data_IF_026058535679
#
_entry.id   IF_026058535679
#
_cell.length_a   1.000
_cell.length_b   1.000
_cell.length_c   1.000
_cell.angle_alpha   90.00
_cell.angle_beta   90.00
_cell.angle_gamma   90.00
#
_symmetry.space_group_name_H-M   'P 1'
#
loop_
_entity.id
_entity.type
_entity.pdbx_description
1 polymer ?
#
# COMPACT_ATOMS: atom_id res chain seq x y z
N UNK A 1 -3.97 21.42 13.11
CA UNK A 1 -3.29 19.66 13.28
C UNK A 1 -4.36 19.19 13.17
N UNK A 2 -4.39 18.36 12.45
CA UNK A 2 -5.19 17.10 11.92
C UNK A 2 -5.35 15.66 13.02
N UNK A 3 -6.61 15.24 12.92
CA UNK A 3 -6.46 13.58 13.77
C UNK A 3 -7.09 12.88 12.93
N UNK A 4 -6.12 11.45 12.99
CA UNK A 4 -6.52 10.05 12.08
C UNK A 4 -6.99 9.26 13.19
N UNK A 5 -7.81 8.36 12.64
CA UNK A 5 -8.32 6.84 13.07
C UNK A 5 -7.13 6.18 12.47
N UNK A 6 -6.16 5.57 13.32
CA UNK A 6 -5.15 4.77 12.50
C UNK A 6 -5.63 2.80 12.61
N UNK A 7 -6.11 1.97 11.67
CA UNK A 7 -6.55 1.15 11.60
C UNK A 7 -5.30 -0.21 11.29
N UNK A 8 -5.00 -1.23 11.64
CA UNK A 8 -4.18 -2.48 11.72
C UNK A 8 -4.87 -3.00 10.38
N UNK A 9 -4.39 -3.48 9.26
CA UNK A 9 -4.57 -4.20 7.95
C UNK A 9 -3.80 -4.71 6.94
N UNK A 10 -4.17 -6.16 7.70
CA UNK A 10 -2.87 -7.03 7.15
C UNK A 10 -1.52 -7.24 7.88
N UNK A 11 -0.85 -6.82 6.83
CA UNK A 11 0.67 -6.54 7.78
C UNK A 11 1.14 -5.02 8.15
N UNK A 12 -0.01 -3.78 7.72
CA UNK A 12 0.33 -3.13 7.25
C UNK A 12 -0.88 -1.92 8.08
N UNK A 13 -0.51 -0.74 8.36
CA UNK A 13 -1.84 0.25 9.23
C UNK A 13 -2.19 1.16 8.32
N UNK A 14 -3.33 1.55 8.09
CA UNK A 14 -3.96 2.17 7.40
C UNK A 14 -4.60 4.19 8.45
N UNK A 15 -4.30 5.27 7.63
CA UNK A 15 -4.36 6.23 8.60
C UNK A 15 -5.88 6.32 7.69
N UNK A 16 -7.05 7.13 8.43
CA UNK A 16 -7.98 7.78 7.83
C UNK A 16 -8.40 8.99 8.73
N UNK A 17 -8.66 10.37 7.88
CA UNK A 17 -9.02 11.47 9.14
C UNK A 17 -10.18 11.52 9.62
N UNK A 18 -9.97 11.79 11.06
CA UNK A 18 -11.41 11.56 12.28
C UNK A 18 -11.86 12.75 12.30
N UNK A 19 -13.23 13.54 12.17
CA UNK A 19 -13.29 14.51 12.50
C UNK A 19 -14.73 14.58 13.59
N UNK A 20 -14.48 15.40 14.71
CA UNK A 20 -15.37 14.89 15.48
C UNK A 20 -16.10 16.45 16.17
N UNK A 21 -16.01 17.40 15.34
CA UNK A 21 -16.25 18.81 15.54
C UNK A 21 -16.49 19.39 14.27
N UNK A 22 -17.73 20.65 14.29
CA UNK A 22 -17.97 21.14 13.58
C UNK A 22 -16.73 21.77 12.53
N UNK A 23 -16.31 22.24 13.60
CA UNK A 23 -14.85 23.18 12.67
C UNK A 23 -13.85 22.19 12.09
N UNK A 24 -13.90 21.13 12.43
CA UNK A 24 -13.01 20.13 11.14
C UNK A 24 -13.76 19.68 10.45
N UNK A 25 -15.11 20.55 9.54
CA UNK A 25 -16.03 20.36 8.50
C UNK A 25 -15.44 21.00 7.68
N UNK A 26 -14.44 21.13 6.98
CA UNK A 26 -13.71 22.10 6.34
C UNK A 26 -14.84 22.67 4.73
N UNK A 27 -15.04 24.03 4.85
CA UNK A 27 -15.83 24.11 3.54
C UNK A 27 -15.23 23.79 2.13
N UNK A 28 -16.62 23.42 1.59
CA UNK A 28 -16.21 22.69 0.46
C UNK A 28 -15.30 21.22 0.00
N UNK A 29 -14.92 20.75 1.21
CA UNK A 29 -14.78 19.27 1.39
C UNK A 29 -15.84 18.66 2.05
N UNK A 30 -16.46 18.55 3.36
CA UNK A 30 -16.97 18.36 4.06
C UNK A 30 -17.99 18.65 4.51
N UNK A 31 -18.94 19.56 3.76
CA UNK A 31 -20.26 20.53 4.39
C UNK A 31 -21.33 19.49 4.05
N UNK A 32 -21.25 18.33 3.15
CA UNK A 32 -22.46 17.30 3.04
C UNK A 32 -22.49 16.68 4.39
N UNK A 33 -21.49 16.32 5.32
CA UNK A 33 -22.04 15.86 6.48
C UNK A 33 -22.67 16.45 7.19
N UNK A 34 -23.39 15.63 7.75
CA UNK A 34 -24.47 16.52 8.88
C UNK A 34 -23.82 16.45 10.25
N UNK A 35 -23.92 17.65 10.52
CA UNK A 35 -23.45 18.08 12.00
C UNK A 35 -23.39 16.67 13.17
N UNK A 36 -24.63 16.40 13.13
CA UNK A 36 -25.36 14.95 14.00
C UNK A 36 -24.87 13.52 14.05
N UNK A 37 -24.24 13.76 12.64
CA UNK A 37 -23.61 12.32 12.69
C UNK A 37 -21.98 12.21 13.09
N UNK A 38 -21.55 13.30 13.36
CA UNK A 38 -20.37 13.20 13.95
C UNK A 38 -20.23 12.19 15.72
N UNK A 39 -19.00 11.36 15.71
CA UNK A 39 -17.68 11.95 14.87
C UNK A 39 -17.60 10.54 13.73
N UNK A 40 -17.08 11.34 13.09
CA UNK A 40 -17.00 10.55 11.44
C UNK A 40 -15.68 10.18 11.44
N UNK A 41 -15.46 9.12 10.57
CA UNK A 41 -13.88 8.71 9.70
C UNK A 41 -14.35 8.98 8.55
N UNK A 42 -13.54 9.74 7.67
CA UNK A 42 -13.26 10.10 6.23
C UNK A 42 -12.60 8.69 5.58
N UNK A 43 -13.79 7.73 4.46
CA UNK A 43 -13.33 6.74 3.70
C UNK A 43 -12.13 7.60 2.66
N UNK A 44 -11.93 6.83 2.54
CA UNK A 44 -10.85 6.93 0.96
C UNK A 44 -11.30 7.41 -0.65
N UNK A 45 -12.40 7.78 -0.64
CA UNK A 45 -13.29 8.40 -1.73
C UNK A 45 -14.19 9.53 -1.36
N UNK A 46 -14.14 10.19 -0.22
CA UNK A 46 -14.73 11.21 0.13
C UNK A 46 -16.14 10.40 1.02
N UNK A 47 -16.18 9.30 0.70
CA UNK A 47 -17.36 8.76 1.95
C UNK A 47 -17.21 8.81 3.18
N UNK A 48 -18.01 9.02 3.80
CA UNK A 48 -17.51 8.74 5.62
C UNK A 48 -18.52 7.86 6.29
N UNK A 49 -18.54 7.66 7.64
CA UNK A 49 -19.24 6.39 8.76
C UNK A 49 -19.28 7.31 9.71
N UNK A 50 -20.48 7.50 10.69
CA UNK A 50 -20.41 7.43 11.76
C UNK A 50 -18.91 6.97 12.66
N UNK A 51 -18.15 7.25 13.62
CA UNK A 51 -17.50 6.74 14.13
C UNK A 51 -18.33 5.99 15.53
N UNK A 52 -17.78 4.76 15.57
CA UNK A 52 -18.46 3.57 17.06
C UNK A 52 -17.56 3.03 17.04
N UNK A 53 -16.67 3.11 18.36
CA UNK A 53 -15.74 2.56 18.92
C UNK A 53 -15.85 1.42 18.80
N UNK A 54 -16.78 0.40 19.25
CA UNK A 54 -17.39 -0.88 18.81
C UNK A 54 -17.28 -1.73 18.04
N UNK A 55 -17.71 -0.71 17.06
CA UNK A 55 -17.61 -1.52 15.28
C UNK A 55 -16.57 -0.60 14.94
N UNK A 56 -15.32 -0.18 15.83
CA UNK A 56 -14.37 0.54 14.51
C UNK A 56 -13.18 -0.50 15.23
N UNK A 57 -13.29 -1.03 16.21
CA UNK A 57 -12.18 -2.32 17.07
C UNK A 57 -12.40 -3.21 16.60
N UNK A 58 -13.67 -3.50 15.54
CA UNK A 58 -14.00 -4.89 14.76
C UNK A 58 -13.16 -4.58 13.89
N UNK A 59 -13.47 -3.82 13.09
CA UNK A 59 -12.44 -2.91 11.68
C UNK A 59 -10.45 -2.91 12.00
N UNK A 60 -10.13 -2.94 12.96
CA UNK A 60 -8.83 -3.45 13.30
C UNK A 60 -8.37 -1.86 13.90
N UNK A 61 -8.95 -0.17 14.40
CA UNK A 61 -8.87 0.56 15.17
C UNK A 61 -8.07 0.19 16.27
N UNK A 62 -6.78 0.84 15.97
CA UNK A 62 -5.60 0.76 17.12
C UNK A 62 -5.52 1.86 17.80
N UNK A 63 -6.00 2.95 17.47
CA UNK A 63 -5.74 4.53 18.31
C UNK A 63 -5.69 5.81 17.58
N UNK A 64 -5.82 6.90 17.75
CA UNK A 64 -5.59 8.09 17.09
C UNK A 64 -4.48 8.41 16.98
N UNK A 65 -4.37 8.92 16.15
CA UNK A 65 -3.10 10.28 15.67
C UNK A 65 -2.60 11.32 15.07
N UNK A 66 -2.72 12.04 15.68
CA UNK A 66 -2.39 13.55 15.63
C UNK A 66 -1.48 14.41 15.08
N UNK A 67 -1.45 14.86 14.04
CA UNK A 67 -0.10 15.72 13.25
C UNK A 67 -0.85 17.06 12.19
N UNK A 68 0.37 17.56 11.86
CA UNK A 68 0.33 18.49 11.24
C UNK A 68 -0.28 18.00 9.45
N UNK A 69 -0.63 19.84 9.02
CA UNK A 69 -1.80 19.16 7.50
C UNK A 69 -0.43 18.75 6.61
N UNK A 70 0.77 18.88 6.58
CA UNK A 70 1.43 18.89 5.71
C UNK A 70 2.40 17.45 6.07
N UNK A 71 1.90 16.92 7.34
CA UNK A 71 2.72 15.70 7.91
C UNK A 71 1.72 14.38 7.54
N UNK A 72 2.80 13.54 6.89
CA UNK A 72 2.14 12.34 6.81
C UNK A 72 1.42 11.29 8.16
N UNK A 73 0.35 11.01 7.91
CA UNK A 73 0.79 10.62 9.71
C UNK A 73 0.98 8.94 9.98
N UNK A 74 0.86 8.61 8.85
CA UNK A 74 2.06 7.17 8.80
C UNK A 74 3.35 7.54 8.26
N UNK A 75 4.15 6.32 8.19
CA UNK A 75 5.53 6.33 7.54
C UNK A 75 5.22 5.35 6.70
N UNK A 76 5.97 5.42 5.61
CA UNK A 76 5.83 3.65 4.26
C UNK A 76 5.98 2.89 4.87
N UNK A 77 7.35 2.78 5.93
CA UNK A 77 7.54 1.36 6.75
C UNK A 77 6.28 1.12 7.72
N UNK A 78 5.42 1.82 8.48
CA UNK A 78 4.09 1.77 8.80
C UNK A 78 3.29 0.75 8.24
N UNK A 79 2.93 1.90 6.86
CA UNK A 79 1.93 1.37 6.14
C UNK A 79 2.08 -0.09 5.14
N UNK A 80 3.06 -0.18 4.79
CA UNK A 80 4.13 -1.03 3.61
C UNK A 80 5.36 -1.59 4.18
N UNK A 81 5.60 -2.54 5.18
CA UNK A 81 6.84 -3.17 5.69
C UNK A 81 7.51 -3.47 5.44
N UNK A 82 8.73 -3.25 5.18
CA UNK A 82 9.57 -3.71 4.57
C UNK A 82 10.42 -5.24 4.61
N UNK A 83 10.28 -6.33 3.66
CA UNK A 83 11.13 -7.72 4.25
C UNK A 83 10.25 -8.45 5.13
N UNK A 84 8.73 -8.39 4.60
CA UNK A 84 7.99 -9.12 5.95
C UNK A 84 7.78 -10.24 5.92
N UNK A 85 8.23 -11.19 7.10
CA UNK A 85 8.02 -12.35 6.71
C UNK A 85 7.00 -12.93 6.00
N UNK A 86 5.78 -12.02 6.11
CA UNK A 86 4.43 -13.29 5.54
C UNK A 86 4.47 -12.02 4.09
N UNK A 87 5.15 -11.68 3.89
CA UNK A 87 5.03 -11.12 2.60
C UNK A 87 4.54 -11.68 1.28
N UNK A 88 3.27 -11.61 0.49
CA UNK A 88 2.57 -12.41 -0.81
C UNK A 88 2.48 -11.18 -1.61
N UNK A 89 2.31 -10.10 -1.56
CA UNK A 89 2.07 -9.34 -2.48
C UNK A 89 2.43 -7.93 -2.18
N UNK A 90 3.23 -7.25 -3.29
CA UNK A 90 3.62 -6.05 -3.28
C UNK A 90 4.89 -6.00 -4.39
N UNK A 91 6.31 -5.18 -3.60
CA UNK A 91 7.06 -4.51 -4.70
C UNK A 91 8.64 -5.19 -4.00
N UNK A 92 9.57 -5.54 -4.94
CA UNK A 92 10.32 -5.88 -4.80
C UNK A 92 11.39 -5.10 -5.83
N UNK A 93 12.14 -3.94 -4.77
CA UNK A 93 13.52 -3.63 -5.25
C UNK A 93 14.43 -4.52 -6.59
N UNK A 94 14.95 -4.13 -6.97
CA UNK A 94 16.44 -4.69 -7.68
C UNK A 94 17.27 -4.97 -6.93
N UNK A 95 17.19 -4.81 -5.51
CA UNK A 95 18.36 -5.41 -4.60
C UNK A 95 17.50 -6.61 -3.75
N UNK A 96 16.22 -6.53 -3.99
CA UNK A 96 15.72 -7.91 -3.25
C UNK A 96 15.13 -7.62 -2.21
N UNK A 97 14.94 -5.74 -1.55
CA UNK A 97 13.57 -5.61 -0.65
C UNK A 97 12.42 -5.72 -0.88
N UNK A 98 11.86 -6.74 -0.23
CA UNK A 98 9.84 -6.12 -0.10
C UNK A 98 9.64 -5.76 0.25
N UNK A 99 8.36 -4.46 -0.22
CA UNK A 99 7.46 -4.09 0.26
C UNK A 99 6.20 -4.18 0.43
N UNK A 100 5.53 -4.65 1.61
CA UNK A 100 4.24 -5.61 1.24
C UNK A 100 2.88 -4.58 1.74
N UNK A 101 2.34 -5.10 0.38
CA UNK A 101 0.77 -4.10 0.60
C UNK A 101 -0.16 -4.53 0.36
N UNK A 102 -0.41 -6.36 0.20
CA UNK A 102 -1.70 -7.02 0.07
C UNK A 102 -2.28 -6.79 -1.50
N UNK A 103 -3.48 -7.11 -1.33
CA UNK A 103 -4.49 -7.07 -2.51
C UNK A 103 -4.46 -5.63 -3.44
N UNK A 104 -4.81 -4.51 -2.64
CA UNK A 104 -6.16 -3.59 -3.15
C UNK A 104 -4.35 -1.78 -3.29
N UNK A 105 -3.40 -1.93 -2.75
CA UNK A 105 -2.62 -1.18 -2.22
C UNK A 105 -1.41 -1.44 -2.82
N UNK A 106 -1.33 -1.26 -4.39
CA UNK A 106 0.46 -1.90 -5.50
C UNK A 106 0.53 -0.27 -5.28
N UNK A 107 -0.59 0.37 -6.39
CA UNK A 107 -0.66 2.04 -6.41
C UNK A 107 0.16 2.63 -5.46
N UNK A 108 -0.54 2.57 -3.85
CA UNK A 108 -0.39 3.64 -2.64
C UNK A 108 0.81 2.72 -2.22
N UNK A 109 1.02 1.47 -2.49
CA UNK A 109 2.59 1.44 -1.93
C UNK A 109 3.89 2.02 -2.93
N UNK A 110 3.51 1.89 -4.00
CA UNK A 110 4.59 2.32 -5.12
C UNK A 110 4.61 3.39 -4.81
N UNK A 111 3.53 4.79 -4.52
CA UNK A 111 3.48 6.22 -4.36
C UNK A 111 4.40 6.42 -3.20
N UNK A 112 4.09 5.61 -1.90
CA UNK A 112 5.17 5.87 -0.20
C UNK A 112 6.14 5.68 -0.90
N UNK A 113 6.23 4.38 -1.63
CA UNK A 113 8.18 4.21 -2.04
C UNK A 113 8.92 4.87 -2.44
N UNK A 114 8.08 5.53 -3.42
CA UNK A 114 8.75 6.74 -4.35
C UNK A 114 9.02 7.71 -3.46
N UNK A 115 7.78 8.33 -2.68
CA UNK A 115 8.33 9.19 -1.71
C UNK A 115 9.03 9.52 -0.75
N UNK A 116 9.38 8.16 0.17
CA UNK A 116 10.41 7.74 0.77
C UNK A 116 11.72 7.76 0.03
N UNK A 117 11.51 7.46 -1.21
CA UNK A 117 13.63 7.53 -1.73
C UNK A 117 13.17 8.56 -2.32
N UNK A 118 12.56 9.53 -2.36
CA UNK A 118 12.36 11.20 -3.17
C UNK A 118 12.65 11.06 -4.85
N UNK A 119 12.05 9.67 -5.12
CA UNK A 119 11.50 9.63 -7.04
C UNK A 119 10.61 10.09 -7.44
N UNK A 120 9.70 10.19 -8.70
CA UNK A 120 8.61 10.98 -8.86
C UNK A 120 7.60 10.39 -8.73
N UNK A 121 6.58 10.72 -7.58
CA UNK A 121 5.43 10.25 -7.08
C UNK A 121 4.06 10.17 -7.87
N UNK A 122 4.05 10.67 -9.32
CA UNK A 122 3.23 11.35 -9.90
C UNK A 122 2.11 9.96 -10.68
N UNK A 123 3.07 8.93 -10.97
CA UNK A 123 2.87 7.64 -11.21
C UNK A 123 3.79 6.72 -10.42
N UNK A 124 3.42 6.29 -9.16
CA UNK A 124 5.01 5.67 -8.59
C UNK A 124 5.05 4.08 -9.04
N UNK A 125 3.73 3.67 -9.79
CA UNK A 125 3.84 2.38 -10.32
C UNK A 125 4.61 2.00 -11.44
N UNK A 126 4.70 3.54 -12.50
CA UNK A 126 5.21 3.43 -13.44
C UNK A 126 6.77 3.96 -13.55
N UNK A 127 7.02 5.17 -12.60
CA UNK A 127 8.36 5.83 -12.12
C UNK A 127 9.15 3.66 -11.41
N UNK A 128 8.17 3.48 -10.37
CA UNK A 128 9.09 2.08 -9.92
C UNK A 128 9.51 0.91 -11.05
N UNK A 129 8.60 0.75 -11.91
CA UNK A 129 8.63 -0.24 -13.05
C UNK A 129 10.09 0.92 -14.22
N UNK A 130 10.17 1.66 -13.96
CA UNK A 130 10.90 2.51 -14.98
C UNK A 130 12.43 2.25 -14.31
N UNK A 131 12.63 1.85 -12.93
CA UNK A 131 13.34 1.93 -12.33
C UNK A 131 13.93 0.09 -12.28
N UNK A 132 13.10 -0.47 -12.41
CA UNK A 132 13.61 -2.18 -12.89
C UNK A 132 12.93 -3.02 -11.41
N UNK A 133 11.76 -2.13 -10.93
CA UNK A 133 11.43 -3.15 -9.45
C UNK A 133 9.92 -3.36 -10.38
N UNK A 134 9.89 -5.04 -9.26
CA UNK A 134 9.15 -6.31 -9.84
C UNK A 134 8.09 -5.69 -8.85
N UNK A 135 6.73 -5.86 -9.68
CA UNK A 135 5.29 -5.82 -9.11
C UNK A 135 4.71 -7.40 -8.79
N UNK A 136 4.40 -7.84 -7.61
CA UNK A 136 3.87 -8.92 -7.63
C UNK A 136 2.62 -8.88 -7.21
N UNK A 137 1.13 -9.66 -8.13
CA UNK A 137 0.13 -9.31 -7.64
C UNK A 137 -0.18 -10.51 -7.85
N UNK A 138 -1.66 -10.70 -7.50
CA UNK A 138 -2.43 -11.98 -7.76
C UNK A 138 -3.78 -11.78 -8.21
N UNK A 139 -4.25 -12.53 -8.96
CA UNK A 139 -5.42 -12.98 -10.08
C UNK A 139 -6.61 -12.92 -9.05
N UNK A 140 -7.81 -12.28 -9.37
CA UNK A 140 -9.30 -12.70 -8.20
C UNK A 140 -9.50 -13.69 -8.63
N UNK A 141 -9.91 -14.13 -9.84
CA UNK A 141 -10.98 -15.08 -10.70
C UNK A 141 -10.83 -15.96 -10.57
N UNK A 142 -9.65 -16.72 -10.09
CA UNK A 142 -9.35 -17.85 -9.79
C UNK A 142 -8.71 -18.37 -8.72
N UNK A 143 -8.03 -19.65 -8.13
CA UNK A 143 -6.98 -19.66 -7.52
C UNK A 143 -6.10 -19.94 -8.02
N UNK A 144 -5.62 -18.75 -8.17
CA UNK A 144 -4.53 -17.60 -9.48
C UNK A 144 -3.26 -17.74 -9.13
N UNK A 145 -2.61 -18.40 -10.62
CA UNK A 145 -0.85 -17.99 -10.08
C UNK A 145 -0.49 -16.70 -9.39
N UNK A 146 0.58 -16.41 -8.61
CA UNK A 146 0.70 -14.85 -8.44
C UNK A 146 1.67 -14.64 -9.90
N UNK A 147 1.37 -13.16 -10.29
CA UNK A 147 1.81 -12.57 -11.60
C UNK A 147 2.97 -12.04 -10.98
N UNK A 148 4.00 -11.75 -11.73
CA UNK A 148 5.02 -10.73 -11.78
C UNK A 148 4.99 -10.31 -12.93
N UNK A 149 5.14 -8.92 -12.71
CA UNK A 149 5.61 -7.70 -13.31
C UNK A 149 6.74 -7.26 -13.34
N UNK A 150 7.47 -7.03 -14.66
CA UNK A 150 8.77 -5.87 -14.32
C UNK A 150 8.80 -4.84 -15.65
N UNK A 151 8.59 -3.84 -15.13
CA UNK A 151 8.47 -2.83 -16.18
C UNK A 151 9.60 -2.48 -16.43
N UNK A 152 10.11 -1.73 -17.89
CA UNK A 152 11.24 -0.64 -18.20
C UNK A 152 12.47 -1.04 -17.28
N UNK A 153 13.04 -1.25 -18.76
CA UNK A 153 14.83 -1.16 -18.77
C UNK A 153 15.31 -3.02 -18.52
N UNK A 154 15.94 -3.01 -19.91
CA UNK A 154 15.58 -4.58 -20.66
C UNK A 154 14.38 -5.56 -19.97
N UNK A 155 13.74 -5.20 -18.90
CA UNK A 155 12.66 -5.84 -19.08
C UNK A 155 13.02 -7.32 -17.93
N UNK A 156 14.00 -7.23 -17.44
CA UNK A 156 14.06 -8.76 -16.69
C UNK A 156 14.25 -8.55 -15.07
N UNK A 157 14.28 -9.64 -14.31
CA UNK A 157 14.41 -10.16 -13.22
C UNK A 157 16.31 -9.58 -12.96
N UNK A 158 16.41 -9.07 -11.90
CA UNK A 158 17.83 -9.55 -11.00
C UNK A 158 17.72 -10.41 -10.19
N UNK A 159 19.12 -11.47 -9.97
CA UNK A 159 19.24 -12.06 -9.42
C UNK A 159 18.48 -12.16 -7.87
N UNK A 160 19.24 -10.90 -7.31
CA UNK A 160 18.01 -10.40 -5.72
C UNK A 160 17.25 -10.29 -5.76
N UNK A 161 16.06 -10.60 -7.03
CA UNK A 161 14.63 -10.45 -6.95
C UNK A 161 14.20 -11.55 -7.33
N UNK A 162 14.81 -12.66 -8.52
CA UNK A 162 14.98 -14.18 -8.59
C UNK A 162 14.96 -14.80 -7.02
N UNK A 163 16.16 -14.78 -6.12
CA UNK A 163 15.89 -15.15 -4.96
C UNK A 163 14.84 -14.98 -4.04
N UNK A 164 14.51 -13.91 -3.85
CA UNK A 164 12.42 -13.34 -3.30
C UNK A 164 12.03 -14.57 -3.89
N UNK A 165 11.38 -14.17 -5.12
CA UNK A 165 10.62 -15.26 -5.88
C UNK A 165 10.76 -16.97 -5.66
N UNK A 166 12.27 -17.05 -5.74
CA UNK A 166 12.13 -19.12 -5.10
C UNK A 166 12.51 -18.93 -3.60
N UNK A 167 12.30 -17.75 -2.50
CA UNK A 167 12.20 -17.75 -0.98
C UNK A 167 10.38 -17.82 -1.14
N UNK A 168 9.65 -17.61 -2.00
CA UNK A 168 8.11 -17.59 -1.80
C UNK A 168 7.84 -18.43 -2.62
N UNK A 169 8.06 -19.25 -3.03
CA UNK A 169 8.18 -20.68 -3.48
C UNK A 169 6.99 -20.27 -4.93
N UNK A 170 7.58 -19.56 -5.43
CA UNK A 170 6.33 -18.82 -6.82
C UNK A 170 7.22 -19.27 -8.23
N UNK A 171 9.19 -19.23 -7.86
CA UNK A 171 9.60 -19.82 -9.19
C UNK A 171 8.94 -21.51 -10.10
N UNK A 172 8.44 -21.88 -9.59
CA UNK A 172 7.45 -23.08 -9.89
C UNK A 172 6.50 -22.95 -10.65
N UNK A 173 5.89 -21.89 -10.96
CA UNK A 173 4.72 -21.38 -11.92
C UNK A 173 5.42 -20.96 -13.06
N UNK A 174 4.89 -21.55 -14.55
CA UNK A 174 5.85 -21.95 -15.88
C UNK A 174 5.68 -20.19 -15.89
N UNK A 175 5.21 -19.33 -15.73
CA UNK A 175 5.05 -17.86 -16.32
C UNK A 175 6.64 -16.95 -15.80
N UNK A 176 6.39 -17.67 -14.49
CA UNK A 176 7.83 -16.61 -13.31
C UNK A 176 8.95 -17.58 -14.17
N UNK A 177 8.77 -18.93 -13.93
CA UNK A 177 10.03 -19.55 -14.68
C UNK A 177 10.88 -18.71 -15.40
N UNK A 178 9.81 -19.02 -16.61
CA UNK A 178 10.33 -18.13 -18.19
C UNK A 178 11.04 -16.65 -18.08
N UNK A 179 10.32 -16.01 -16.81
CA UNK A 179 10.89 -14.59 -17.25
C UNK A 179 12.44 -14.64 -16.19
N UNK A 180 12.35 -15.86 -15.32
CA UNK A 180 13.94 -16.05 -14.67
C UNK A 180 14.77 -16.79 -15.94
N UNK A 181 14.27 -17.81 -16.52
CA UNK A 181 15.22 -18.13 -17.42
C UNK A 181 15.61 -16.84 -18.58
N UNK A 182 14.70 -16.18 -18.69
CA UNK A 182 15.33 -15.30 -19.80
C UNK A 182 16.35 -14.37 -19.22
N UNK A 183 16.30 -13.86 -17.61
CA UNK A 183 17.08 -13.10 -17.18
C UNK A 183 18.49 -13.48 -17.06
N UNK A 184 18.60 -14.91 -17.30
CA UNK A 184 19.66 -15.46 -16.73
C UNK A 184 20.37 -15.78 -18.22
N UNK A 185 20.05 -15.56 -19.48
CA UNK A 185 20.49 -15.91 -20.21
C UNK A 185 21.78 -14.67 -21.27
#
# INVERSE_FOLDING_TARGET
MKVYAIYQKGLGKIAREYIDTRDGLIAGRYMYIPENTLPVVIGRFGDYCTFVDEAEKKKGFVGFKTCREDEAPLSREEMYPKNAEAFAMGWISPQGDTYACGYAAHIYCADAICRDLGYDCRNGQRTLEKLGWAEITKNLHEKGAPMVHVGGGEGTLTEAQIACLEKLGIDGYPEIRMQIERARK
#
